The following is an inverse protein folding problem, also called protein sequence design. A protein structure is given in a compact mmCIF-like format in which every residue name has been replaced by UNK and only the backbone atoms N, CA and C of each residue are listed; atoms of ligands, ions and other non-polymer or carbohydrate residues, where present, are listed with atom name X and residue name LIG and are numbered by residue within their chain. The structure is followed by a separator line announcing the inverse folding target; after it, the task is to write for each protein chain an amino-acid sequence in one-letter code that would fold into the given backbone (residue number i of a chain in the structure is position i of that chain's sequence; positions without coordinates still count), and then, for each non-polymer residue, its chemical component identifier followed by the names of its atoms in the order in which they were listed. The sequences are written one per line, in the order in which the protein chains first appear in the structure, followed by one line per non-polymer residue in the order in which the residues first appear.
data_IF_769527876469
#
_entry.id   IF_769527876469
#
_cell.length_a   1.000
_cell.length_b   1.000
_cell.length_c   1.000
_cell.angle_alpha   90.00
_cell.angle_beta   90.00
_cell.angle_gamma   90.00
#
_symmetry.space_group_name_H-M   'P 1'
#
loop_
_entity.id
_entity.type
_entity.pdbx_description
1 polymer ?
#
# COMPACT_ATOMS: atom_id res chain seq x y z
N UNK A 1 -43.39 -9.36 -62.03
CA UNK A 1 -42.14 -8.82 -60.88
C UNK A 1 -42.77 -9.03 -59.73
N UNK A 2 -42.40 -10.24 -58.69
CA UNK A 2 -42.79 -10.29 -57.23
C UNK A 2 -41.81 -10.02 -56.61
N UNK A 3 -41.93 -8.45 -56.16
CA UNK A 3 -41.08 -8.02 -55.31
C UNK A 3 -41.03 -8.48 -53.74
N UNK A 4 -39.83 -9.17 -53.73
CA UNK A 4 -39.62 -9.85 -52.70
C UNK A 4 -39.55 -9.10 -51.81
N UNK A 5 -40.31 -8.37 -50.68
CA UNK A 5 -40.47 -7.27 -49.78
C UNK A 5 -39.41 -8.13 -48.41
N UNK A 6 -38.13 -8.13 -48.33
CA UNK A 6 -36.90 -8.52 -47.23
C UNK A 6 -37.46 -8.02 -45.62
N UNK A 7 -38.11 -8.69 -44.95
CA UNK A 7 -38.88 -8.22 -43.90
C UNK A 7 -37.87 -7.16 -43.17
N UNK A 8 -37.51 -6.43 -43.13
CA UNK A 8 -36.67 -5.20 -42.71
C UNK A 8 -36.87 -4.80 -41.27
N UNK A 9 -38.22 -5.57 -40.09
CA UNK A 9 -38.19 -6.24 -39.02
C UNK A 9 -37.18 -7.34 -38.60
N UNK A 10 -37.08 -8.27 -39.64
CA UNK A 10 -36.16 -9.20 -39.22
C UNK A 10 -34.93 -9.46 -39.67
N UNK A 11 -34.82 -8.42 -40.51
CA UNK A 11 -33.09 -7.84 -40.35
C UNK A 11 -32.65 -7.05 -39.57
N UNK A 12 -33.26 -6.11 -38.90
CA UNK A 12 -33.30 -5.35 -38.05
C UNK A 12 -33.01 -6.25 -36.90
N UNK A 13 -33.97 -7.14 -36.14
CA UNK A 13 -33.53 -7.69 -35.02
C UNK A 13 -32.05 -8.42 -35.18
N UNK A 14 -32.14 -9.21 -36.45
CA UNK A 14 -30.41 -10.12 -36.48
C UNK A 14 -29.44 -9.13 -36.27
N UNK A 15 -29.80 -8.18 -37.09
CA UNK A 15 -28.17 -6.76 -36.84
C UNK A 15 -28.57 -6.22 -35.15
N UNK A 16 -29.65 -6.57 -34.22
CA UNK A 16 -29.52 -5.89 -33.12
C UNK A 16 -29.00 -7.01 -31.94
N UNK A 17 -29.13 -8.22 -32.80
CA UNK A 17 -28.65 -9.61 -31.99
C UNK A 17 -26.80 -10.03 -32.05
N UNK A 18 -26.71 -9.30 -33.29
CA UNK A 18 -25.19 -9.43 -33.38
C UNK A 18 -24.55 -8.45 -32.92
N UNK A 19 -25.25 -7.03 -32.50
CA UNK A 19 -24.51 -5.90 -31.87
C UNK A 19 -24.07 -6.39 -30.28
N UNK A 20 -25.10 -7.42 -29.64
CA UNK A 20 -25.41 -7.31 -28.38
C UNK A 20 -24.39 -8.47 -27.97
N UNK A 21 -24.15 -9.28 -29.47
CA UNK A 21 -22.90 -10.86 -28.70
C UNK A 21 -21.89 -9.79 -28.46
N UNK A 22 -21.31 -8.77 -29.39
CA UNK A 22 -19.77 -8.10 -29.47
C UNK A 22 -19.32 -7.16 -28.59
N UNK A 23 -20.13 -6.51 -28.35
CA UNK A 23 -20.81 -5.12 -27.14
C UNK A 23 -19.70 -5.55 -26.27
N UNK A 24 -20.12 -6.61 -25.44
CA UNK A 24 -19.42 -6.80 -23.87
C UNK A 24 -17.59 -6.63 -23.95
N UNK A 25 -17.12 -7.41 -25.09
CA UNK A 25 -15.87 -7.86 -24.73
C UNK A 25 -14.50 -6.09 -24.90
N UNK A 26 -15.49 -5.43 -25.18
CA UNK A 26 -14.59 -3.70 -25.09
C UNK A 26 -14.75 -3.10 -23.70
N UNK A 27 -15.52 -2.98 -23.43
CA UNK A 27 -15.97 -2.26 -22.08
C UNK A 27 -15.27 -3.09 -20.51
N UNK A 28 -15.04 -4.64 -20.79
CA UNK A 28 -14.52 -5.10 -19.89
C UNK A 28 -13.13 -5.06 -19.65
N UNK A 29 -12.37 -4.68 -21.04
CA UNK A 29 -10.94 -4.50 -21.06
C UNK A 29 -10.59 -3.23 -20.56
N UNK A 30 -11.77 -2.27 -20.91
CA UNK A 30 -11.18 -0.92 -20.23
C UNK A 30 -11.41 -0.82 -19.18
N UNK A 31 -12.39 -1.65 -18.24
CA UNK A 31 -12.30 -1.49 -16.93
C UNK A 31 -11.22 -2.47 -16.06
N UNK A 32 -10.74 -3.09 -16.66
CA UNK A 32 -9.38 -3.49 -15.91
C UNK A 32 -8.05 -2.56 -15.76
N UNK A 33 -7.83 -1.80 -17.12
CA UNK A 33 -6.84 -0.75 -17.41
C UNK A 33 -7.65 -0.12 -16.87
N UNK A 34 -8.50 0.99 -16.10
CA UNK A 34 -8.54 1.62 -15.34
C UNK A 34 -8.25 1.29 -13.85
N UNK A 35 -8.72 0.14 -14.00
CA UNK A 35 -8.46 -0.39 -12.43
C UNK A 35 -6.52 -0.56 -11.80
N UNK A 36 -5.92 -0.93 -12.97
CA UNK A 36 -4.71 -1.01 -12.78
C UNK A 36 -3.90 0.22 -12.94
N UNK A 37 -4.32 1.80 -13.58
CA UNK A 37 -3.64 2.51 -13.42
C UNK A 37 -4.49 3.21 -12.32
N UNK A 38 -5.11 3.31 -11.83
CA UNK A 38 -5.98 3.54 -10.27
C UNK A 38 -4.82 2.92 -9.51
N UNK A 39 -4.57 1.63 -9.54
CA UNK A 39 -3.81 0.93 -8.35
C UNK A 39 -2.13 1.15 -8.45
N UNK A 40 -1.55 1.94 -9.82
CA UNK A 40 0.02 2.61 -9.98
C UNK A 40 -0.03 3.85 -8.76
N UNK A 41 -1.16 4.94 -9.28
CA UNK A 41 -0.97 6.11 -9.01
C UNK A 41 -0.88 5.96 -7.44
N UNK A 42 -1.98 5.23 -6.96
CA UNK A 42 -2.10 5.05 -5.30
C UNK A 42 -0.67 3.85 -4.23
N UNK A 43 -0.62 3.52 -5.57
CA UNK A 43 0.80 2.54 -4.98
C UNK A 43 2.24 3.25 -4.65
N UNK A 44 2.15 4.60 -5.89
CA UNK A 44 3.15 5.39 -6.33
C UNK A 44 3.26 6.29 -4.81
N UNK A 45 1.82 6.58 -4.35
CA UNK A 45 1.72 7.32 -3.24
C UNK A 45 2.01 6.66 -2.03
N UNK A 46 1.95 5.56 -1.80
CA UNK A 46 1.84 4.64 -0.48
C UNK A 46 3.27 4.77 -0.41
N UNK A 47 4.39 4.36 -1.72
CA UNK A 47 5.82 3.64 -1.86
C UNK A 47 6.54 4.97 -1.39
N UNK A 48 6.01 6.32 -1.32
CA UNK A 48 6.72 7.70 -1.03
C UNK A 48 7.03 7.69 0.16
N UNK A 49 5.39 7.27 0.77
CA UNK A 49 5.15 7.76 2.51
C UNK A 49 5.98 6.46 3.17
N UNK A 50 5.97 5.52 2.65
CA UNK A 50 6.75 4.63 3.06
C UNK A 50 8.51 4.40 2.81
N UNK A 51 8.95 4.78 2.13
CA UNK A 51 10.85 5.75 1.71
C UNK A 51 11.07 6.96 2.91
N UNK A 52 10.05 7.77 3.44
CA UNK A 52 10.24 8.45 4.39
C UNK A 52 9.80 7.67 5.79
N UNK A 53 9.50 6.70 5.64
CA UNK A 53 9.19 6.08 7.52
C UNK A 53 10.93 5.17 7.39
N UNK A 54 10.75 4.82 6.02
CA UNK A 54 12.06 3.96 5.76
C UNK A 54 13.09 4.62 6.26
N UNK A 55 13.54 5.61 6.04
CA UNK A 55 14.50 6.64 5.93
C UNK A 55 14.30 7.51 7.51
N UNK A 56 13.39 7.76 8.50
CA UNK A 56 13.22 7.60 9.65
C UNK A 56 14.09 6.31 10.17
N UNK A 57 13.27 5.53 10.18
CA UNK A 57 14.05 3.84 10.67
C UNK A 57 15.35 3.59 10.64
N UNK A 58 15.82 3.74 9.26
CA UNK A 58 17.16 3.70 9.03
C UNK A 58 18.13 4.68 10.48
N UNK A 59 17.52 6.07 10.49
CA UNK A 59 18.24 7.29 11.46
C UNK A 59 17.94 6.40 12.69
N UNK A 60 16.67 5.80 13.21
CA UNK A 60 16.50 5.28 14.43
C UNK A 60 17.47 4.38 14.96
N UNK A 61 17.65 3.28 13.83
CA UNK A 61 18.30 2.09 13.89
C UNK A 61 20.05 2.18 14.45
N UNK A 62 20.08 3.49 13.40
CA UNK A 62 21.37 3.91 13.98
C UNK A 62 21.66 4.85 15.53
N UNK A 63 20.62 5.16 16.12
CA UNK A 63 20.76 6.28 16.79
C UNK A 63 20.44 5.01 18.11
N UNK A 64 19.76 3.83 17.92
CA UNK A 64 19.54 3.20 19.28
C UNK A 64 19.85 1.81 18.73
N UNK A 65 21.14 1.39 18.44
CA UNK A 65 21.60 0.10 18.13
C UNK A 65 22.39 -1.00 19.09
N UNK A 66 22.88 0.13 20.11
CA UNK A 66 22.90 -0.44 21.31
C UNK A 66 21.45 -1.27 22.17
N UNK A 67 20.40 -0.71 21.94
CA UNK A 67 19.25 -1.12 22.83
C UNK A 67 18.98 -2.27 21.46
N UNK A 68 18.62 -1.97 20.06
CA UNK A 68 17.95 -2.88 19.53
C UNK A 68 18.95 -4.26 19.73
N UNK A 69 20.11 -4.28 19.45
CA UNK A 69 21.07 -5.39 19.51
C UNK A 69 20.81 -5.88 20.88
N UNK A 70 20.58 -5.70 21.77
CA UNK A 70 20.07 -5.78 23.34
C UNK A 70 18.62 -6.56 23.27
N UNK A 71 17.91 -6.09 22.38
CA UNK A 71 16.88 -6.17 22.72
C UNK A 71 15.96 -5.66 23.79
N UNK A 72 16.11 -4.17 24.07
CA UNK A 72 15.67 -3.99 25.24
C UNK A 72 14.22 -3.33 25.07
N UNK A 73 13.51 -3.42 25.82
CA UNK A 73 11.92 -2.56 25.82
C UNK A 73 12.21 -1.40 26.60
N UNK A 74 11.24 -0.35 25.84
CA UNK A 74 10.86 0.94 26.58
C UNK A 74 9.71 1.10 26.46
N UNK A 75 9.42 1.68 27.69
CA UNK A 75 7.55 2.57 27.45
C UNK A 75 7.65 3.78 27.37
N UNK A 76 9.01 4.64 27.00
CA UNK A 76 8.93 5.72 26.88
C UNK A 76 9.72 7.12 27.74
N UNK A 77 10.81 7.22 28.24
CA UNK A 77 11.22 8.17 29.29
C UNK A 77 12.11 8.54 28.60
N UNK A 78 12.64 9.78 29.47
CA UNK A 78 13.70 10.86 29.09
C UNK A 78 15.03 11.02 28.24
N UNK A 79 15.60 9.40 28.52
CA UNK A 79 16.17 8.97 28.00
C UNK A 79 16.71 8.12 26.61
N UNK A 80 14.89 7.35 26.61
CA UNK A 80 14.87 6.63 25.85
C UNK A 80 13.16 7.01 25.19
N UNK A 81 13.29 8.05 24.60
CA UNK A 81 12.00 8.31 24.09
C UNK A 81 10.91 7.80 23.62
N UNK A 82 10.90 6.20 23.18
CA UNK A 82 10.54 4.78 23.23
C UNK A 82 8.46 5.35 22.32
N UNK A 83 7.64 4.79 22.51
CA UNK A 83 7.73 2.99 22.65
C UNK A 83 8.58 2.22 22.16
N UNK A 84 9.32 1.08 22.80
CA UNK A 84 9.99 -0.30 21.87
C UNK A 84 9.38 -1.23 22.22
N UNK A 85 9.14 -2.09 22.01
CA UNK A 85 8.54 -3.69 22.84
C UNK A 85 9.13 -4.58 21.89
N UNK A 86 10.26 -5.25 22.76
CA UNK A 86 11.31 -6.54 22.01
C UNK A 86 10.88 -7.65 22.82
N UNK A 87 11.11 -9.06 21.43
CA UNK A 87 11.22 -10.22 21.93
C UNK A 87 12.36 -10.98 21.24
N UNK A 88 12.37 -11.85 21.72
CA UNK A 88 13.90 -12.97 21.30
C UNK A 88 14.25 -12.66 19.98
N UNK A 89 13.22 -12.68 18.70
CA UNK A 89 13.30 -12.19 18.19
C UNK A 89 14.12 -11.01 16.84
N UNK A 90 13.49 -9.55 17.73
CA UNK A 90 13.36 -8.46 17.05
C UNK A 90 12.35 -7.38 17.96
N UNK A 91 12.40 -6.14 17.64
CA UNK A 91 11.40 -5.49 18.23
C UNK A 91 10.67 -4.65 17.35
N UNK A 92 9.78 -4.62 18.22
CA UNK A 92 8.61 -3.55 17.25
C UNK A 92 8.09 -2.49 17.65
N UNK A 93 7.93 -1.41 16.54
CA UNK A 93 7.94 0.14 17.09
C UNK A 93 6.78 0.80 16.48
N UNK A 94 6.60 1.76 16.86
CA UNK A 94 5.49 2.48 16.39
C UNK A 94 5.69 3.47 15.77
N UNK A 95 4.57 4.37 14.80
CA UNK A 95 5.33 5.98 14.28
C UNK A 95 5.16 6.86 15.49
N UNK A 96 4.84 6.77 16.16
CA UNK A 96 5.36 7.62 17.73
C UNK A 96 6.25 7.81 17.75
N UNK A 97 6.84 6.26 17.89
CA UNK A 97 8.32 6.70 18.43
C UNK A 97 8.80 6.53 17.69
N UNK A 98 9.45 6.62 16.06
CA UNK A 98 10.02 7.87 15.30
C UNK A 98 9.65 9.12 15.58
N UNK A 99 8.72 9.96 15.86
CA UNK A 99 7.82 11.16 16.26
C UNK A 99 8.65 11.90 17.66
N UNK A 100 8.72 10.94 19.23
CA UNK A 100 9.30 11.17 19.40
C UNK A 100 10.78 11.32 19.76
N UNK A 101 11.46 10.71 18.60
CA UNK A 101 12.92 10.91 18.38
C UNK A 101 13.17 11.81 17.42
N UNK A 102 12.27 12.69 17.36
CA UNK A 102 12.40 14.04 16.05
C UNK A 102 12.84 13.26 14.75
N UNK A 103 12.19 12.33 14.18
CA UNK A 103 12.65 11.43 12.85
C UNK A 103 11.59 11.91 12.07
N UNK A 104 10.16 11.47 12.57
CA UNK A 104 9.10 12.24 11.97
C UNK A 104 8.70 13.31 12.37
N UNK A 105 7.69 13.80 11.82
CA UNK A 105 7.31 15.12 12.19
C UNK A 105 5.50 14.71 13.00
N UNK A 106 5.24 15.62 13.78
CA UNK A 106 4.35 14.99 14.79
C UNK A 106 3.01 15.21 13.94
N UNK A 107 2.62 15.99 12.89
CA UNK A 107 1.92 15.72 11.69
C UNK A 107 1.83 14.61 11.75
N UNK A 108 2.13 13.55 11.36
CA UNK A 108 2.03 11.91 10.82
C UNK A 108 1.00 10.91 11.34
N UNK A 109 0.34 10.90 10.83
CA UNK A 109 -0.84 10.45 10.79
C UNK A 109 -0.91 8.76 11.18
N UNK A 110 0.14 8.51 10.92
CA UNK A 110 0.15 6.91 11.07
C UNK A 110 -0.84 6.15 10.23
N UNK A 111 -1.02 6.62 9.34
CA UNK A 111 -2.07 5.83 8.08
C UNK A 111 -1.41 6.28 7.03
N UNK A 112 -1.53 5.23 5.94
CA UNK A 112 -1.33 5.43 4.41
C UNK A 112 -2.47 5.73 3.66
N UNK A 113 -1.91 6.50 2.15
CA UNK A 113 -3.15 6.65 1.58
C UNK A 113 -4.57 5.95 1.27
N UNK A 114 -4.13 4.44 1.71
CA UNK A 114 -5.39 3.72 1.49
C UNK A 114 -6.20 3.24 3.04
N UNK A 115 -5.67 4.10 3.99
CA UNK A 115 -6.30 4.12 5.47
C UNK A 115 -5.82 3.30 6.10
N UNK A 116 -4.52 2.66 6.13
CA UNK A 116 -4.36 1.21 6.49
C UNK A 116 -3.29 1.50 7.25
N UNK A 117 -3.41 0.89 8.85
CA UNK A 117 -2.27 1.22 9.95
C UNK A 117 -1.01 -0.14 9.48
N UNK A 118 0.24 0.87 9.85
CA UNK A 118 1.37 -0.12 9.54
C UNK A 118 2.54 -0.14 10.98
N UNK A 119 2.59 -0.87 10.98
CA UNK A 119 3.47 -1.48 12.29
C UNK A 119 5.12 -1.90 11.54
N UNK A 120 6.05 -1.25 12.64
CA UNK A 120 7.29 -1.25 12.46
C UNK A 120 7.94 -2.85 13.08
N UNK A 121 8.41 -3.44 12.51
CA UNK A 121 9.49 -4.54 12.80
C UNK A 121 10.74 -4.08 12.40
N UNK A 122 11.42 -4.44 13.34
CA UNK A 122 12.55 -4.19 13.14
C UNK A 122 13.82 -6.07 13.75
N UNK A 123 14.05 -6.69 12.82
CA UNK A 123 14.24 -7.71 13.25
C UNK A 123 16.12 -7.96 13.33
N UNK A 124 16.55 -8.36 13.95
CA UNK A 124 17.79 -9.21 13.90
C UNK A 124 17.89 -10.14 13.48
N UNK A 125 19.08 -10.08 12.15
CA UNK A 125 19.57 -11.18 11.71
C UNK A 125 20.77 -11.52 12.24
N UNK A 126 20.70 -12.87 12.70
CA UNK A 126 21.63 -13.91 13.06
C UNK A 126 23.13 -13.70 11.94
N UNK A 127 22.91 -12.93 11.34
CA UNK A 127 24.27 -12.73 10.22
C UNK A 127 25.22 -12.56 11.16
N UNK A 128 26.01 -13.19 11.84
CA UNK A 128 27.14 -13.06 12.66
C UNK A 128 27.87 -12.85 11.41
N UNK A 129 28.99 -11.76 11.28
CA UNK A 129 30.12 -11.75 10.51
C UNK A 129 30.83 -12.91 10.35
#
# INVERSE_FOLDING_TARGET
MKEKNINMDSFLLLVAILIMSFGPCIVSMSHQKMKTEQEAEIAKSVTQQMKEIGEAVDKYVNTRYEKLSTLTSSSGQSGDPGPRVCNSTGCEITYQTLINEGLLPVSYAGINSKNATHRIFLKRDNNIP
#
